data_IF_372963267536
#
_entry.id   IF_372963267536
#
_cell.length_a   1.000
_cell.length_b   1.000
_cell.length_c   1.000
_cell.angle_alpha   90.00
_cell.angle_beta   90.00
_cell.angle_gamma   90.00
#
_symmetry.space_group_name_H-M   'P 1'
#
loop_
_entity.id
_entity.type
_entity.pdbx_description
1 polymer ?
#
# COMPACT_ATOMS: atom_id res chain seq x y z
N UNK A 1 -45.49 -34.25 38.56
CA UNK A 1 -44.90 -33.16 37.61
C UNK A 1 -45.68 -32.66 36.45
N UNK A 2 -46.01 -31.03 37.11
CA UNK A 2 -46.79 -30.70 36.17
C UNK A 2 -45.74 -29.85 34.92
N UNK A 3 -46.39 -29.99 33.80
CA UNK A 3 -45.43 -29.23 32.63
C UNK A 3 -45.66 -27.24 32.44
N UNK A 4 -44.39 -27.06 32.40
CA UNK A 4 -44.18 -25.48 32.39
C UNK A 4 -44.55 -25.15 30.53
N UNK A 5 -45.90 -24.66 30.28
CA UNK A 5 -45.91 -23.64 29.00
C UNK A 5 -45.07 -22.65 29.18
N UNK A 6 -44.41 -22.22 27.36
CA UNK A 6 -44.25 -20.89 27.14
C UNK A 6 -45.06 -20.10 27.40
N UNK A 7 -44.67 -18.97 27.83
CA UNK A 7 -45.21 -17.53 27.55
C UNK A 7 -44.57 -16.74 26.48
N UNK A 8 -45.61 -16.48 25.27
CA UNK A 8 -45.35 -15.95 24.34
C UNK A 8 -45.39 -13.98 25.09
N UNK A 9 -44.89 -13.25 24.56
CA UNK A 9 -44.63 -12.02 24.00
C UNK A 9 -44.27 -11.31 22.94
N UNK A 10 -45.36 -10.99 22.59
CA UNK A 10 -45.35 -10.14 21.49
C UNK A 10 -44.35 -8.91 21.84
N UNK A 11 -43.72 -8.62 20.52
CA UNK A 11 -42.76 -7.28 20.45
C UNK A 11 -43.44 -6.43 19.79
N UNK A 12 -43.73 -5.17 20.37
CA UNK A 12 -44.49 -3.74 19.97
C UNK A 12 -42.83 -2.96 19.45
N UNK A 13 -42.91 -2.46 18.43
CA UNK A 13 -42.21 -2.02 17.64
C UNK A 13 -42.38 -0.06 18.03
N UNK A 14 -41.01 0.35 18.87
CA UNK A 14 -41.23 1.41 19.16
C UNK A 14 -39.71 2.31 18.88
N UNK A 15 -39.61 2.90 17.80
CA UNK A 15 -38.16 3.78 17.64
C UNK A 15 -37.73 4.72 18.91
N UNK A 16 -36.83 4.32 19.17
CA UNK A 16 -35.98 5.37 19.76
C UNK A 16 -34.51 5.10 20.30
N UNK A 17 -33.85 6.07 19.65
CA UNK A 17 -31.92 5.47 20.22
C UNK A 17 -32.03 6.15 21.50
N UNK A 18 -31.90 5.17 22.26
CA UNK A 18 -31.08 5.72 23.92
C UNK A 18 -29.63 6.07 23.91
N UNK A 19 -29.07 7.14 24.29
CA UNK A 19 -27.92 7.63 24.63
C UNK A 19 -27.68 7.63 26.16
N UNK A 20 -26.72 6.74 25.99
CA UNK A 20 -26.28 6.54 27.33
C UNK A 20 -25.52 7.79 27.63
N UNK A 21 -25.89 8.90 28.72
CA UNK A 21 -24.64 9.78 28.98
C UNK A 21 -24.60 9.65 31.00
N UNK A 22 -23.23 8.83 30.68
CA UNK A 22 -22.77 8.46 32.10
C UNK A 22 -22.51 9.45 32.70
N UNK A 23 -23.28 10.36 33.74
CA UNK A 23 -22.08 11.92 35.00
C UNK A 23 -21.03 10.58 35.54
N UNK A 24 -19.84 11.38 35.34
CA UNK A 24 -19.01 11.18 36.52
C UNK A 24 -19.09 12.64 37.45
N UNK A 25 -19.63 11.85 38.94
CA UNK A 25 -19.15 12.77 39.82
C UNK A 25 -18.09 13.06 39.91
N UNK A 26 -17.57 14.35 40.23
CA UNK A 26 -15.96 15.07 40.82
C UNK A 26 -15.91 15.08 42.27
N UNK A 27 -15.54 13.78 42.38
CA UNK A 27 -14.95 13.81 44.06
C UNK A 27 -13.95 14.76 44.27
N UNK A 28 -13.98 16.08 44.98
CA UNK A 28 -12.55 17.25 45.19
C UNK A 28 -11.72 16.24 46.45
N UNK A 29 -10.51 15.73 46.58
CA UNK A 29 -9.55 15.56 47.61
C UNK A 29 -8.58 17.11 47.37
N UNK A 30 -8.52 17.47 49.09
CA UNK A 30 -8.12 18.38 49.36
C UNK A 30 -6.36 18.27 48.80
N UNK A 31 -5.80 19.05 48.38
CA UNK A 31 -4.66 19.33 48.31
C UNK A 31 -3.82 19.62 49.60
N UNK A 32 -2.75 18.82 49.69
CA UNK A 32 -1.37 19.13 51.05
C UNK A 32 -0.54 19.19 50.32
N UNK A 33 0.37 21.04 50.62
CA UNK A 33 1.30 20.74 50.25
C UNK A 33 2.74 20.50 50.49
N UNK A 34 3.21 19.35 49.67
CA UNK A 34 4.54 19.36 49.80
C UNK A 34 5.53 19.89 49.20
N UNK A 35 6.15 20.84 49.90
CA UNK A 35 7.70 21.12 48.80
C UNK A 35 9.06 20.50 49.08
N UNK A 36 8.63 20.45 47.19
CA UNK A 36 10.34 19.52 46.97
C UNK A 36 10.94 20.66 46.40
N UNK A 37 12.64 20.48 47.02
CA UNK A 37 13.55 21.62 46.69
C UNK A 37 13.99 21.58 45.62
N UNK A 38 14.21 22.83 44.47
CA UNK A 38 14.83 22.89 43.45
C UNK A 38 16.11 22.47 43.23
N UNK A 39 16.40 21.47 42.26
CA UNK A 39 17.69 20.90 41.94
C UNK A 39 18.17 22.08 40.65
N UNK A 40 18.81 23.14 40.85
CA UNK A 40 19.35 23.66 39.85
C UNK A 40 20.72 22.63 39.14
N UNK A 41 20.86 22.27 37.82
CA UNK A 41 21.59 21.67 37.25
C UNK A 41 21.05 21.98 35.72
N UNK A 42 21.70 22.99 35.11
CA UNK A 42 21.33 23.28 33.94
C UNK A 42 22.35 22.62 32.83
N UNK A 43 22.38 21.76 32.16
CA UNK A 43 23.06 20.78 31.45
C UNK A 43 22.96 21.51 29.89
N UNK A 44 23.37 22.45 29.99
CA UNK A 44 23.16 22.64 28.41
C UNK A 44 23.19 21.75 27.25
N UNK A 45 22.19 21.24 26.81
CA UNK A 45 21.97 20.41 25.55
C UNK A 45 21.45 20.65 24.34
N UNK A 46 22.63 21.62 24.04
CA UNK A 46 22.67 22.27 22.05
C UNK A 46 22.50 20.80 21.50
N UNK A 47 21.37 20.49 21.44
CA UNK A 47 21.01 19.98 20.15
C UNK A 47 20.63 20.59 19.00
N UNK A 48 21.99 20.40 18.16
CA UNK A 48 21.72 21.02 16.67
C UNK A 48 20.39 19.75 15.91
N UNK A 49 19.32 19.93 16.52
CA UNK A 49 17.90 19.57 15.40
C UNK A 49 17.74 20.21 14.37
N UNK A 50 18.68 20.44 13.55
CA UNK A 50 18.33 20.41 11.89
C UNK A 50 17.44 19.45 11.68
N UNK A 51 16.02 20.27 11.02
CA UNK A 51 14.88 19.17 10.84
C UNK A 51 15.32 18.10 9.45
N UNK A 52 15.66 16.97 9.50
CA UNK A 52 16.24 16.18 8.65
C UNK A 52 15.40 16.05 7.38
N UNK A 53 16.22 16.24 6.63
CA UNK A 53 15.73 16.60 5.18
C UNK A 53 15.24 15.29 4.44
N UNK A 54 13.87 15.58 3.68
CA UNK A 54 13.04 14.20 3.20
C UNK A 54 13.83 13.68 2.37
N UNK A 55 14.14 12.48 2.22
CA UNK A 55 14.46 11.71 0.83
C UNK A 55 14.29 12.24 -0.16
N UNK A 56 15.24 12.18 -0.97
CA UNK A 56 15.42 12.47 -2.31
C UNK A 56 14.22 11.74 -3.55
N UNK A 57 12.65 12.27 -3.51
CA UNK A 57 12.21 11.58 -4.93
C UNK A 57 12.19 11.12 -5.81
N UNK A 58 12.98 9.84 -5.99
CA UNK A 58 13.48 8.80 -7.26
C UNK A 58 12.91 8.19 -7.54
N UNK A 59 11.59 7.58 -7.36
CA UNK A 59 10.51 6.94 -7.86
C UNK A 59 9.89 7.28 -8.92
N UNK A 60 10.34 6.34 -10.07
CA UNK A 60 10.05 6.85 -11.36
C UNK A 60 10.07 5.43 -12.10
N UNK A 61 9.26 5.02 -13.22
CA UNK A 61 9.17 4.24 -14.39
C UNK A 61 8.01 2.91 -13.99
N UNK A 62 9.25 1.91 -14.13
CA UNK A 62 8.30 0.01 -13.85
C UNK A 62 8.52 0.26 -12.69
N UNK A 63 7.47 0.29 -12.04
CA UNK A 63 7.62 -0.37 -10.35
C UNK A 63 6.74 -1.60 -10.39
N UNK A 64 7.09 -2.55 -10.24
CA UNK A 64 6.25 -3.81 -9.64
C UNK A 64 5.65 -3.34 -8.23
N UNK A 65 4.24 -3.67 -8.06
CA UNK A 65 3.41 -4.38 -6.86
C UNK A 65 3.86 -5.04 -6.42
N UNK A 66 4.86 -5.89 -5.84
CA UNK A 66 5.64 -7.31 -5.31
C UNK A 66 5.04 -8.01 -4.62
N UNK A 67 4.42 -9.39 -4.98
CA UNK A 67 4.12 -9.76 -4.34
C UNK A 67 4.70 -10.56 -3.34
N UNK A 68 4.33 -10.79 -1.99
CA UNK A 68 4.42 -11.43 -0.87
C UNK A 68 4.52 -12.83 -0.62
N UNK A 69 5.60 -13.56 -0.85
CA UNK A 69 4.91 -15.16 -0.73
C UNK A 69 4.85 -15.50 0.90
N UNK A 70 3.84 -16.57 0.74
CA UNK A 70 3.41 -17.34 2.21
C UNK A 70 3.95 -18.42 2.45
N UNK A 71 4.21 -18.54 4.03
CA UNK A 71 4.94 -19.86 4.65
C UNK A 71 3.68 -20.70 4.44
N UNK A 72 3.70 -22.10 5.16
CA UNK A 72 3.49 -22.96 5.56
C UNK A 72 2.07 -22.78 6.46
N UNK A 73 2.64 -21.70 7.55
CA UNK A 73 1.27 -21.47 8.47
C UNK A 73 1.34 -20.00 8.44
N UNK A 74 1.18 -19.70 7.24
CA UNK A 74 0.44 -18.15 6.95
C UNK A 74 1.32 -17.31 7.10
N UNK A 75 2.67 -17.21 7.76
CA UNK A 75 3.53 -16.18 8.38
C UNK A 75 3.98 -15.87 6.50
N UNK A 76 4.34 -14.52 6.01
CA UNK A 76 5.24 -14.13 5.29
C UNK A 76 6.87 -14.83 5.47
N UNK A 77 6.82 -15.38 4.00
CA UNK A 77 8.23 -15.81 3.45
C UNK A 77 8.90 -14.90 2.90
N UNK A 78 9.85 -14.48 3.66
CA UNK A 78 10.96 -13.33 3.80
C UNK A 78 11.84 -13.50 2.97
N UNK A 79 12.74 -14.66 2.91
CA UNK A 79 13.74 -15.20 2.27
C UNK A 79 13.04 -15.26 1.04
N UNK A 80 11.71 -15.86 -0.01
CA UNK A 80 11.59 -16.35 -1.16
C UNK A 80 10.74 -15.02 -1.36
N UNK A 81 10.25 -13.72 -0.90
CA UNK A 81 9.98 -12.40 -1.19
C UNK A 81 10.75 -11.21 -1.58
N UNK A 82 11.96 -11.69 -0.86
CA UNK A 82 13.29 -10.66 -0.76
C UNK A 82 14.15 -11.52 -2.54
N UNK A 83 14.32 -12.66 -2.11
CA UNK A 83 14.70 -13.35 -3.55
C UNK A 83 13.81 -12.77 -5.22
N UNK A 84 12.32 -12.48 -4.82
CA UNK A 84 11.73 -12.28 -6.21
C UNK A 84 12.07 -10.94 -5.86
N UNK A 85 12.32 -9.75 -4.86
CA UNK A 85 12.40 -8.48 -5.02
C UNK A 85 13.84 -8.05 -6.02
N UNK A 86 14.48 -8.82 -5.92
CA UNK A 86 15.74 -8.77 -6.57
C UNK A 86 16.23 -9.46 -7.77
N UNK A 87 15.13 -9.88 -8.41
CA UNK A 87 14.91 -10.84 -9.22
C UNK A 87 14.07 -9.63 -10.37
N UNK A 88 13.21 -9.14 -9.63
CA UNK A 88 12.44 -7.61 -10.33
C UNK A 88 13.55 -6.52 -11.05
N UNK A 89 14.17 -6.30 -9.67
CA UNK A 89 15.00 -5.30 -9.97
C UNK A 89 16.14 -5.53 -11.05
N UNK A 90 16.43 -6.92 -11.19
CA UNK A 90 17.14 -7.14 -12.10
C UNK A 90 17.05 -7.43 -13.49
N UNK A 91 15.64 -7.80 -13.32
CA UNK A 91 15.08 -8.00 -14.69
C UNK A 91 14.24 -7.21 -15.67
N UNK A 92 14.49 -5.46 -14.96
CA UNK A 92 13.67 -4.10 -15.14
C UNK A 92 13.38 -3.42 -14.48
N UNK A 93 12.47 -3.58 -13.06
CA UNK A 93 11.96 -2.37 -12.81
C UNK A 93 12.78 -1.84 -12.28
N UNK A 94 12.26 -0.45 -12.37
CA UNK A 94 13.09 0.77 -11.59
C UNK A 94 12.95 1.06 -9.98
N UNK A 95 11.81 0.13 -9.45
CA UNK A 95 11.15 0.35 -8.05
C UNK A 95 10.62 -0.59 -8.16
N UNK A 96 10.20 -0.88 -6.65
CA UNK A 96 9.22 -2.25 -6.11
C UNK A 96 8.37 -1.21 -4.97
N UNK A 97 6.89 -1.66 -5.01
CA UNK A 97 5.95 -1.53 -4.15
C UNK A 97 5.96 -2.47 -3.27
N UNK A 98 6.21 -2.34 -2.51
CA UNK A 98 6.61 -3.39 -1.02
C UNK A 98 5.41 -3.52 -0.28
N UNK A 99 3.96 -4.46 0.10
CA UNK A 99 3.42 -4.82 0.70
C UNK A 99 1.88 -3.61 0.81
N UNK A 100 2.20 -3.53 -0.85
CA UNK A 100 0.30 -3.63 -1.16
C UNK A 100 -0.21 -4.27 -1.32
N UNK A 101 -1.34 -4.05 -1.92
CA UNK A 101 -3.03 -5.12 -2.59
C UNK A 101 -2.10 -6.17 -2.88
N UNK A 102 -1.01 -6.22 -3.75
CA UNK A 102 -0.59 -7.45 -4.13
C UNK A 102 0.69 -8.34 -3.37
N UNK A 103 0.86 -7.62 -2.48
CA UNK A 103 1.43 -7.88 -1.36
C UNK A 103 1.10 -8.47 -0.19
N UNK A 104 -0.67 -8.50 -0.11
CA UNK A 104 -1.38 -9.21 0.94
C UNK A 104 -1.46 -8.23 2.02
N UNK A 105 -0.91 -7.18 2.27
CA UNK A 105 -0.80 -6.15 3.19
C UNK A 105 -1.75 -6.21 4.19
N UNK A 106 -3.25 -6.29 3.48
CA UNK A 106 -4.28 -6.21 4.98
C UNK A 106 -4.39 -7.74 5.39
N UNK A 107 -3.73 -8.60 4.82
CA UNK A 107 -4.09 -10.42 5.83
C UNK A 107 -3.08 -10.00 6.50
N UNK A 108 -1.89 -9.53 6.83
CA UNK A 108 -0.66 -9.78 7.67
C UNK A 108 -0.92 -8.67 8.49
N UNK A 109 -0.93 -9.22 10.12
CA UNK A 109 -0.86 -8.46 11.43
C UNK A 109 0.56 -7.39 11.28
N UNK A 110 0.35 -6.09 12.23
CA UNK A 110 1.31 -5.43 11.80
C UNK A 110 2.36 -5.36 12.09
N UNK A 111 2.96 -6.49 13.22
CA UNK A 111 4.20 -6.93 13.45
C UNK A 111 4.95 -7.86 11.98
N UNK A 112 3.90 -8.85 11.39
CA UNK A 112 4.18 -9.55 10.34
C UNK A 112 4.79 -8.54 9.11
N UNK A 113 4.12 -7.63 9.02
CA UNK A 113 3.96 -5.94 7.85
C UNK A 113 5.61 -5.80 8.24
N UNK A 114 5.71 -4.98 9.64
CA UNK A 114 6.98 -4.74 10.00
C UNK A 114 8.14 -5.89 9.87
N UNK A 115 8.38 -7.69 9.88
CA UNK A 115 9.14 -8.19 9.85
C UNK A 115 9.64 -7.97 8.43
N UNK A 116 8.52 -8.45 7.50
CA UNK A 116 8.77 -8.16 5.80
C UNK A 116 9.80 -6.70 5.78
N UNK A 117 9.17 -6.06 6.05
CA UNK A 117 10.29 -4.96 5.74
C UNK A 117 11.90 -4.85 6.48
N UNK A 118 11.59 -5.08 7.78
CA UNK A 118 13.15 -5.34 7.84
C UNK A 118 13.75 -6.19 7.34
N UNK A 119 13.16 -7.47 7.00
CA UNK A 119 13.92 -8.33 5.95
C UNK A 119 14.28 -7.67 4.84
N UNK A 120 13.24 -6.73 4.00
CA UNK A 120 13.81 -6.17 2.54
C UNK A 120 15.36 -5.56 3.11
N UNK A 121 15.48 -4.70 4.61
CA UNK A 121 16.50 -3.96 4.62
C UNK A 121 18.34 -4.83 5.41
N UNK A 122 17.68 -5.77 5.65
CA UNK A 122 18.32 -6.78 6.10
C UNK A 122 19.22 -7.74 4.65
N UNK A 123 18.24 -7.87 3.69
CA UNK A 123 18.82 -8.09 2.73
C UNK A 123 19.31 -7.50 1.57
N UNK A 124 19.96 -6.33 2.55
CA UNK A 124 20.70 -5.55 1.53
C UNK A 124 20.21 -4.49 0.12
N UNK A 125 18.66 -4.82 0.20
CA UNK A 125 18.13 -4.19 -1.13
C UNK A 125 17.81 -2.92 -1.08
N UNK A 126 17.92 -2.22 -2.29
CA UNK A 126 18.10 -0.57 -2.76
C UNK A 126 16.64 0.30 -2.33
N UNK A 127 16.27 0.47 -0.83
CA UNK A 127 15.39 0.60 -0.07
C UNK A 127 14.88 2.26 -0.88
N UNK A 128 16.07 2.94 -1.07
CA UNK A 128 15.64 4.21 -1.58
C UNK A 128 15.04 3.78 -3.24
N UNK A 129 14.61 3.19 -3.70
CA UNK A 129 13.66 2.88 -5.00
C UNK A 129 12.32 1.63 -4.49
N UNK A 130 12.60 2.08 -3.19
CA UNK A 130 11.07 1.34 -2.86
C UNK A 130 10.55 1.89 -1.96
N UNK A 131 8.97 1.92 -2.03
CA UNK A 131 7.59 2.33 -1.59
C UNK A 131 7.09 0.92 -0.88
N UNK A 132 6.85 1.28 0.64
CA UNK A 132 5.83 0.38 1.24
C UNK A 132 4.54 0.48 1.19
N UNK A 133 3.56 0.00 1.68
CA UNK A 133 2.33 0.04 1.82
C UNK A 133 2.09 0.16 3.51
N UNK A 134 1.88 1.14 3.97
CA UNK A 134 1.62 1.90 5.65
C UNK A 134 0.08 1.72 5.70
N UNK A 135 -0.86 2.50 4.79
CA UNK A 135 -2.16 2.02 5.57
C UNK A 135 -3.24 1.58 5.76
N UNK A 136 -3.67 1.32 7.28
CA UNK A 136 -4.60 0.57 7.91
C UNK A 136 -5.88 1.51 8.26
N UNK A 137 -6.73 0.25 8.72
CA UNK A 137 -8.18 0.84 9.46
C UNK A 137 -7.48 1.54 10.98
N UNK A 138 -6.75 1.44 11.25
CA UNK A 138 -6.53 2.22 12.42
C UNK A 138 -5.08 3.35 12.21
N UNK A 139 -5.72 4.65 12.53
CA UNK A 139 -4.33 5.79 12.36
C UNK A 139 -3.21 5.08 13.31
N UNK A 140 -3.27 4.80 14.70
CA UNK A 140 -2.27 4.07 15.25
C UNK A 140 -1.88 2.82 14.35
N UNK A 141 -1.74 2.42 14.01
CA UNK A 141 -1.25 0.99 12.94
C UNK A 141 -0.59 1.78 11.63
N UNK A 142 -1.28 2.60 10.90
CA UNK A 142 -0.84 3.56 9.91
C UNK A 142 0.67 4.27 10.56
N UNK A 143 0.58 5.06 11.62
CA UNK A 143 1.55 5.92 11.71
C UNK A 143 3.03 4.45 12.69
N UNK A 144 2.60 3.46 13.36
CA UNK A 144 3.57 2.67 13.62
C UNK A 144 4.21 1.86 12.09
N UNK A 145 3.61 1.99 11.10
CA UNK A 145 4.59 1.14 9.86
C UNK A 145 5.26 2.18 9.30
N UNK A 146 4.63 3.80 9.16
CA UNK A 146 5.18 4.65 8.54
C UNK A 146 6.37 5.27 9.11
N UNK A 147 6.31 5.24 10.63
CA UNK A 147 7.36 5.17 11.27
C UNK A 147 8.56 4.51 10.77
N UNK A 148 8.42 2.75 10.73
CA UNK A 148 9.18 1.83 10.40
C UNK A 148 10.10 2.40 9.06
N UNK A 149 8.76 2.56 8.51
CA UNK A 149 9.43 2.80 6.71
C UNK A 149 10.16 4.02 6.96
N UNK A 150 10.16 5.00 7.90
CA UNK A 150 10.71 5.86 7.17
C UNK A 150 12.45 5.36 8.08
N UNK A 151 12.84 4.69 9.57
CA UNK A 151 13.61 4.07 10.22
C UNK A 151 14.38 3.49 9.46
N UNK A 152 13.73 2.69 8.13
CA UNK A 152 14.89 1.71 7.33
C UNK A 152 14.99 2.44 6.30
N UNK A 153 14.65 3.76 5.89
CA UNK A 153 15.04 4.32 4.93
C UNK A 153 14.36 4.24 3.50
N UNK A 154 13.33 3.48 3.38
CA UNK A 154 12.41 3.04 2.52
C UNK A 154 12.09 5.09 1.69
N UNK A 155 12.36 4.82 0.33
CA UNK A 155 11.48 6.22 -0.77
C UNK A 155 10.46 6.93 -0.31
N UNK A 156 9.34 6.20 0.05
CA UNK A 156 8.20 6.03 0.30
C UNK A 156 7.40 5.42 1.13
N UNK A 157 5.98 6.29 1.76
CA UNK A 157 5.21 5.17 2.29
C UNK A 157 3.62 5.21 1.80
N UNK A 158 3.20 4.49 0.80
CA UNK A 158 2.09 4.05 0.09
C UNK A 158 0.59 4.11 1.06
N UNK A 159 -0.09 4.74 1.05
CA UNK A 159 -0.47 5.21 2.53
C UNK A 159 -2.36 5.07 1.61
N UNK A 160 -2.88 3.62 1.68
CA UNK A 160 -4.12 3.30 1.30
C UNK A 160 -5.10 4.29 2.45
N UNK A 161 -6.32 4.96 2.08
CA UNK A 161 -7.19 5.47 2.93
C UNK A 161 -7.79 4.30 4.10
N UNK A 162 -8.08 4.67 5.15
CA UNK A 162 -8.71 3.93 6.35
C UNK A 162 -10.33 3.27 5.93
N UNK A 163 -10.29 2.06 5.34
CA UNK A 163 -10.63 1.40 4.26
C UNK A 163 -11.70 0.76 5.10
N UNK A 164 -12.34 0.82 6.14
CA UNK A 164 -13.13 0.34 7.18
C UNK A 164 -14.68 0.94 6.97
N UNK A 165 -14.31 2.13 7.34
CA UNK A 165 -15.68 3.29 7.46
C UNK A 165 -15.95 4.15 6.09
N UNK A 166 -17.05 3.89 5.47
CA UNK A 166 -17.48 4.44 4.40
C UNK A 166 -18.30 5.84 4.50
N UNK A 167 -18.34 6.45 3.31
CA UNK A 167 -18.38 7.92 3.69
C UNK A 167 -18.39 8.57 4.23
N UNK A 168 -17.13 8.66 4.83
CA UNK A 168 -16.22 9.58 5.87
C UNK A 168 -15.73 11.41 5.22
N UNK A 169 -16.46 12.01 5.92
CA UNK A 169 -15.84 13.11 5.20
C UNK A 169 -14.34 13.65 5.21
N UNK A 170 -13.79 14.30 3.99
CA UNK A 170 -12.56 14.80 3.79
C UNK A 170 -11.77 15.30 4.61
N UNK A 171 -12.69 16.41 5.59
CA UNK A 171 -11.45 16.80 7.31
C UNK A 171 -10.81 15.34 7.54
N UNK A 172 -11.74 14.21 7.47
CA UNK A 172 -11.37 12.82 8.65
C UNK A 172 -10.40 12.33 7.74
N UNK A 173 -10.25 12.70 6.32
CA UNK A 173 -9.04 11.89 5.72
C UNK A 173 -8.29 12.66 5.79
N UNK A 174 -7.98 14.23 5.79
CA UNK A 174 -7.23 15.17 6.11
C UNK A 174 -6.41 14.86 7.62
N UNK A 175 -7.18 14.44 8.26
CA UNK A 175 -7.06 14.26 9.63
C UNK A 175 -6.14 13.08 9.82
N UNK A 176 -6.53 12.13 9.15
CA UNK A 176 -5.70 11.01 9.01
C UNK A 176 -4.25 11.42 8.51
N UNK A 177 -3.90 11.64 6.96
CA UNK A 177 -2.75 12.10 7.12
C UNK A 177 -2.38 13.10 7.93
N UNK A 178 -3.29 14.11 8.49
CA UNK A 178 -2.20 14.82 9.57
C UNK A 178 -1.33 13.97 10.44
N UNK A 179 -2.65 12.91 10.98
CA UNK A 179 -1.56 12.33 12.33
C UNK A 179 -0.25 11.29 11.81
N UNK A 180 -0.39 11.02 10.84
CA UNK A 180 0.82 10.31 9.96
C UNK A 180 1.94 11.32 9.98
N UNK A 181 2.27 12.35 9.68
CA UNK A 181 2.83 13.40 8.97
C UNK A 181 3.17 13.74 10.44
N UNK A 182 2.60 14.40 11.41
CA UNK A 182 3.28 14.88 12.81
C UNK A 182 3.77 13.73 13.26
N UNK A 183 3.20 12.66 13.11
CA UNK A 183 4.07 11.48 13.99
C UNK A 183 5.18 11.47 13.41
N UNK A 184 5.25 11.40 12.12
CA UNK A 184 6.70 11.28 11.20
C UNK A 184 7.52 12.15 11.31
N UNK A 185 7.29 13.55 11.92
CA UNK A 185 8.10 14.98 11.36
C UNK A 185 9.66 14.75 11.88
N UNK A 186 9.80 14.05 13.00
CA UNK A 186 11.20 14.19 13.43
C UNK A 186 12.70 13.23 12.34
N UNK A 187 11.79 12.52 11.68
CA UNK A 187 12.56 11.51 10.55
C UNK A 187 11.44 11.49 9.17
N UNK A 188 11.60 12.65 8.07
CA UNK A 188 10.04 12.14 7.72
C UNK A 188 10.51 11.43 6.53
N UNK A 189 9.14 10.97 5.89
CA UNK A 189 9.01 10.49 5.14
C UNK A 189 8.32 11.05 3.69
N UNK A 190 8.59 10.47 2.56
CA UNK A 190 7.71 10.95 1.22
C UNK A 190 6.24 9.66 1.40
N UNK A 191 5.42 10.63 1.50
CA UNK A 191 4.29 10.23 1.55
C UNK A 191 3.54 10.05 -0.32
N UNK A 192 2.84 8.89 -0.21
CA UNK A 192 2.05 8.76 -1.22
C UNK A 192 0.88 8.11 -1.12
N UNK A 193 -0.42 8.80 -2.09
CA UNK A 193 -1.54 8.28 -1.69
C UNK A 193 -1.88 7.04 -2.21
N UNK A 194 -2.74 6.60 -2.00
CA UNK A 194 -3.16 5.47 -3.08
C UNK A 194 -4.70 4.83 -3.38
N UNK A 195 -5.02 5.74 -4.02
CA UNK A 195 -6.44 5.53 -5.01
C UNK A 195 -6.66 4.47 -5.28
N UNK A 196 -7.60 3.42 -4.47
CA UNK A 196 -8.01 2.50 -5.20
C UNK A 196 -9.40 2.18 -4.48
N UNK A 197 -10.16 3.12 -5.16
CA UNK A 197 -12.03 3.47 -4.53
C UNK A 197 -12.72 1.87 -4.23
N UNK A 198 -12.76 0.94 -5.84
CA UNK A 198 -12.91 -0.47 -5.68
C UNK A 198 -12.75 -1.41 -4.20
N UNK A 199 -11.30 -0.92 -3.75
CA UNK A 199 -11.29 -1.93 -2.37
C UNK A 199 -11.78 -0.96 -0.88
N UNK A 200 -11.35 0.68 -1.33
CA UNK A 200 -11.41 1.13 0.22
C UNK A 200 -12.84 2.10 0.20
N UNK A 201 -13.56 2.09 -0.92
CA UNK A 201 -14.70 2.62 -0.72
C UNK A 201 -15.01 4.05 -0.76
N UNK A 202 -13.49 4.73 -1.15
CA UNK A 202 -12.86 6.00 -0.55
C UNK A 202 -12.37 6.77 -1.91
N UNK A 203 -12.42 8.27 -2.09
CA UNK A 203 -11.81 9.01 -3.13
C UNK A 203 -10.47 9.68 -2.64
N UNK A 204 -9.32 9.53 -3.09
CA UNK A 204 -8.70 10.87 -3.00
C UNK A 204 -9.12 12.27 -4.46
N UNK A 205 -10.23 12.55 -4.44
CA UNK A 205 -10.31 13.11 -5.65
C UNK A 205 -9.42 14.22 -5.63
N UNK A 206 -9.73 15.27 -6.57
CA UNK A 206 -8.38 16.12 -7.11
C UNK A 206 -8.69 17.30 -5.91
N UNK A 207 -9.51 17.82 -5.67
CA UNK A 207 -9.95 19.31 -4.57
C UNK A 207 -9.07 18.43 -3.63
N UNK A 208 -9.30 17.20 -2.89
CA UNK A 208 -8.91 17.58 -1.60
C UNK A 208 -7.44 16.57 -1.69
N UNK A 209 -6.85 16.22 -2.84
CA UNK A 209 -5.37 16.29 -3.28
C UNK A 209 -5.09 17.71 -3.24
N UNK A 210 -5.10 18.80 -3.77
CA UNK A 210 -5.31 19.82 -3.66
C UNK A 210 -5.03 20.61 -2.04
N UNK A 211 -5.81 20.02 -1.35
CA UNK A 211 -5.53 20.29 -0.14
C UNK A 211 -4.76 19.37 1.03
N UNK A 212 -4.65 18.33 0.13
CA UNK A 212 -3.39 18.01 0.96
C UNK A 212 -2.11 18.25 1.26
N UNK A 213 -1.91 18.82 -0.50
CA UNK A 213 -1.10 19.40 -1.00
C UNK A 213 -0.57 20.75 -0.05
N UNK A 214 -1.86 21.36 -0.61
CA UNK A 214 -1.82 22.95 0.62
C UNK A 214 -0.85 23.09 2.08
N UNK A 215 -1.56 22.02 2.70
CA UNK A 215 -2.01 21.71 3.93
C UNK A 215 -0.56 21.00 4.34
N UNK A 216 0.32 20.53 3.36
CA UNK A 216 1.26 19.07 4.04
C UNK A 216 2.60 19.48 2.97
N UNK A 217 2.52 20.04 1.85
CA UNK A 217 3.69 20.36 1.35
C UNK A 217 4.23 19.77 0.66
N UNK A 218 5.09 19.44 0.60
CA UNK A 218 6.35 18.57 0.02
C UNK A 218 6.37 16.66 0.84
N UNK A 219 5.66 17.21 1.78
CA UNK A 219 5.29 15.28 2.41
C UNK A 219 4.67 15.12 1.85
N UNK A 220 3.79 15.60 1.17
CA UNK A 220 2.73 14.39 -0.45
C UNK A 220 3.47 14.68 -1.98
N UNK A 221 4.21 13.58 -2.09
CA UNK A 221 4.85 13.53 -3.35
C UNK A 221 3.92 12.82 -4.60
N UNK A 222 3.12 12.15 -4.05
CA UNK A 222 2.32 11.62 -5.51
C UNK A 222 1.14 10.59 -4.63
N UNK A 223 0.59 9.72 -6.28
CA UNK A 223 -0.52 9.02 -6.13
C UNK A 223 -0.22 7.85 -7.03
N UNK A 224 -0.81 6.70 -6.01
CA UNK A 224 -0.67 5.08 -7.06
C UNK A 224 -2.11 5.43 -7.33
N UNK A 225 -2.30 5.19 -8.51
CA UNK A 225 -4.21 5.32 -9.11
C UNK A 225 -4.15 3.74 -9.59
N UNK A 226 -5.02 2.66 -8.75
CA UNK A 226 -5.89 1.76 -9.66
C UNK A 226 -7.41 1.79 -9.61
N UNK A 227 -8.08 3.19 -9.84
CA UNK A 227 -9.32 3.03 -9.90
C UNK A 227 -9.71 2.53 -11.31
N UNK A 228 -8.80 2.83 -12.33
CA UNK A 228 -8.59 2.29 -13.98
C UNK A 228 -9.10 3.57 -14.56
N UNK A 229 -9.49 4.42 -14.05
CA UNK A 229 -10.34 5.68 -15.35
C UNK A 229 -8.61 6.66 -14.88
N UNK A 230 -8.12 6.40 -16.56
CA UNK A 230 -7.13 7.59 -17.40
C UNK A 230 -7.14 8.84 -16.84
N UNK A 231 -8.65 9.33 -17.05
CA UNK A 231 -8.73 10.67 -16.60
C UNK A 231 -8.79 11.30 -15.77
N UNK A 232 -9.46 11.13 -14.74
CA UNK A 232 -8.77 10.85 -13.42
C UNK A 232 -7.14 11.19 -13.14
N UNK A 233 -6.26 9.96 -13.66
CA UNK A 233 -5.45 10.16 -12.92
C UNK A 233 -4.25 10.98 -13.84
N UNK A 234 -4.93 11.86 -15.19
CA UNK A 234 -4.18 12.64 -15.55
C UNK A 234 -4.79 13.94 -14.96
N UNK A 235 -5.68 14.03 -14.99
CA UNK A 235 -6.15 15.67 -13.70
C UNK A 235 -5.55 15.67 -12.40
N UNK A 236 -5.13 14.47 -11.96
CA UNK A 236 -4.35 14.52 -10.83
C UNK A 236 -2.51 14.72 -10.91
N UNK A 237 -2.24 14.12 -12.21
CA UNK A 237 -0.96 14.51 -12.47
C UNK A 237 -0.91 16.08 -12.98
N UNK A 238 -2.00 16.24 -13.69
CA UNK A 238 -2.22 18.05 -13.78
C UNK A 238 -1.60 19.28 -12.42
N UNK A 239 -2.33 18.17 -11.55
CA UNK A 239 -2.18 19.22 -10.45
C UNK A 239 -0.71 20.05 -9.67
N UNK A 240 -0.10 19.58 -9.79
CA UNK A 240 1.47 20.05 -9.95
C UNK A 240 2.76 19.23 -10.57
N UNK A 241 3.57 19.73 -11.43
CA UNK A 241 4.86 19.23 -11.90
C UNK A 241 5.58 18.40 -11.03
N UNK A 242 5.49 18.58 -9.79
CA UNK A 242 6.30 17.50 -8.93
C UNK A 242 5.98 16.55 -8.39
N UNK A 243 3.85 16.44 -8.63
CA UNK A 243 3.65 15.62 -7.78
C UNK A 243 3.64 14.57 -8.79
N UNK A 244 3.95 13.03 -8.37
CA UNK A 244 4.48 11.82 -9.41
C UNK A 244 3.14 11.33 -9.23
N UNK A 245 2.49 10.69 -10.40
CA UNK A 245 1.19 9.85 -10.70
C UNK A 245 1.37 8.46 -11.46
N UNK A 246 1.46 7.66 -10.85
CA UNK A 246 1.38 6.28 -11.11
C UNK A 246 0.08 5.61 -11.42
N UNK A 247 -0.21 5.31 -12.66
CA UNK A 247 -1.45 4.35 -12.73
C UNK A 247 -1.41 2.61 -12.13
N UNK A 248 -1.90 1.87 -12.43
CA UNK A 248 -1.87 1.07 -12.24
C UNK A 248 -1.84 -0.42 -13.57
N UNK A 249 -1.87 0.30 -14.45
CA UNK A 249 -1.60 -0.60 -15.46
C UNK A 249 -0.21 -0.53 -16.68
N UNK A 250 0.04 -1.60 -17.28
CA UNK A 250 1.01 -1.18 -18.17
C UNK A 250 1.02 -0.19 -19.72
N UNK A 251 -0.60 -0.24 -19.82
CA UNK A 251 -1.45 0.27 -20.82
C UNK A 251 -0.42 2.39 -20.10
N UNK A 252 0.05 2.39 -19.48
CA UNK A 252 0.49 4.17 -19.24
C UNK A 252 2.02 3.98 -19.40
N UNK A 253 2.20 3.27 -19.79
CA UNK A 253 4.51 3.39 -20.15
C UNK A 253 4.39 4.39 -21.20
N UNK A 254 2.98 4.46 -22.16
CA UNK A 254 3.81 5.60 -23.41
C UNK A 254 3.77 6.87 -22.69
N UNK A 255 2.64 6.97 -21.79
CA UNK A 255 2.16 8.44 -21.44
C UNK A 255 3.29 8.79 -20.38
N UNK A 256 4.06 7.89 -19.46
CA UNK A 256 4.99 7.73 -18.44
C UNK A 256 6.06 8.48 -19.27
N UNK A 257 6.57 7.55 -20.34
CA UNK A 257 8.06 8.29 -21.28
C UNK A 257 7.77 9.85 -21.98
N UNK A 258 6.69 9.85 -22.00
CA UNK A 258 6.46 11.03 -23.04
C UNK A 258 5.67 12.13 -22.23
N UNK A 259 5.14 12.02 -20.76
CA UNK A 259 3.84 13.19 -20.62
C UNK A 259 3.92 12.65 -18.89
N UNK A 260 2.53 12.72 -19.01
CA UNK A 260 2.29 13.72 -17.52
C UNK A 260 2.10 12.28 -16.24
N UNK A 261 2.66 11.05 -16.60
CA UNK A 261 3.06 10.47 -15.55
C UNK A 261 4.78 10.06 -15.09
N UNK A 262 4.43 9.69 -14.02
CA UNK A 262 6.18 9.08 -13.44
C UNK A 262 6.65 8.02 -13.42
N UNK A 263 5.41 6.97 -13.85
CA UNK A 263 5.60 5.46 -14.14
C UNK A 263 4.22 5.12 -14.56
N UNK A 264 4.31 3.47 -13.77
CA UNK A 264 3.34 2.83 -13.07
C UNK A 264 3.67 1.66 -12.18
N UNK A 265 2.82 1.34 -11.61
CA UNK A 265 2.63 0.61 -10.40
C UNK A 265 2.14 -0.28 -10.52
N UNK A 266 2.43 -1.83 -10.85
CA UNK A 266 1.42 -2.72 -11.76
C UNK A 266 2.12 -4.44 -11.14
N UNK A 267 0.95 -4.31 -10.35
CA UNK A 267 0.89 -6.49 -10.05
C UNK A 267 1.52 -7.01 -11.01
N UNK A 268 1.10 -7.14 -12.40
CA UNK A 268 1.48 -8.11 -13.72
C UNK A 268 3.02 -7.65 -13.50
N UNK A 269 3.64 -6.47 -13.30
CA UNK A 269 5.30 -6.62 -13.62
C UNK A 269 5.95 -7.16 -12.75
N UNK A 270 5.15 -8.60 -11.99
CA UNK A 270 5.62 -9.37 -11.35
C UNK A 270 5.92 -10.21 -12.00
N UNK A 271 5.79 -10.57 -13.28
CA UNK A 271 5.58 -11.62 -14.32
C UNK A 271 6.37 -11.37 -15.81
N UNK A 272 6.15 -9.72 -16.19
CA UNK A 272 6.38 -9.35 -17.66
C UNK A 272 7.50 -7.61 -17.04
N UNK A 273 8.20 -7.68 -16.09
CA UNK A 273 8.93 -6.59 -15.76
C UNK A 273 10.18 -6.48 -16.84
N UNK A 274 10.50 -7.59 -17.72
CA UNK A 274 11.34 -6.81 -18.75
C UNK A 274 10.49 -6.16 -19.89
N UNK A 275 9.53 -6.64 -20.13
CA UNK A 275 8.40 -6.30 -21.06
C UNK A 275 8.10 -5.12 -20.86
N UNK A 276 7.62 -4.56 -20.00
CA UNK A 276 7.59 -3.59 -19.05
C UNK A 276 9.04 -2.42 -19.82
N UNK A 277 10.27 -2.98 -18.88
CA UNK A 277 11.21 -1.75 -19.03
C UNK A 277 11.27 -1.79 -20.54
N UNK A 278 11.16 -2.46 -21.49
CA UNK A 278 11.54 -2.52 -23.07
C UNK A 278 10.56 -1.20 -23.60
N UNK A 279 9.23 -1.25 -23.05
CA UNK A 279 8.24 -0.55 -23.57
C UNK A 279 8.34 1.03 -22.98
N UNK A 280 8.56 1.34 -21.71
CA UNK A 280 9.50 2.64 -21.45
C UNK A 280 10.45 2.80 -21.65
N UNK A 281 11.23 2.08 -21.93
CA UNK A 281 13.06 2.90 -21.65
C UNK A 281 13.49 2.92 -23.32
N UNK A 282 13.10 2.16 -24.56
CA UNK A 282 12.93 2.48 -25.73
C UNK A 282 11.55 2.33 -26.16
N UNK A 283 10.52 2.42 -25.98
CA UNK A 283 9.84 2.82 -26.58
C UNK A 283 8.97 1.87 -27.45
N UNK A 284 9.41 0.36 -26.78
CA UNK A 284 9.24 -0.99 -27.80
C UNK A 284 7.76 -1.51 -27.83
N UNK A 285 7.11 -1.06 -28.73
CA UNK A 285 5.45 -0.78 -29.35
C UNK A 285 4.91 -2.70 -29.23
N UNK A 286 5.92 -3.74 -29.49
CA UNK A 286 5.69 -5.23 -29.22
C UNK A 286 5.55 -5.55 -28.35
N UNK A 287 6.84 -5.20 -27.15
CA UNK A 287 6.87 -5.55 -26.12
C UNK A 287 5.72 -4.85 -24.86
N UNK A 288 5.23 -3.74 -25.38
CA UNK A 288 4.18 -3.26 -24.69
C UNK A 288 2.63 -4.15 -24.77
N UNK A 289 2.45 -4.13 -25.84
CA UNK A 289 1.78 -5.22 -26.83
C UNK A 289 1.35 -6.39 -25.83
N UNK A 290 2.90 -7.36 -25.81
CA UNK A 290 2.81 -8.58 -25.04
C UNK A 290 2.84 -8.05 -23.51
N UNK A 291 2.92 -7.15 -22.97
CA UNK A 291 2.82 -6.66 -21.54
C UNK A 291 1.18 -6.73 -21.02
N UNK A 292 0.66 -6.16 -22.23
CA UNK A 292 -0.66 -6.10 -21.97
C UNK A 292 -1.69 -6.86 -21.83
N UNK A 293 -1.72 -8.10 -23.11
CA UNK A 293 -1.77 -9.06 -23.41
C UNK A 293 -1.59 -10.29 -22.12
N UNK A 294 -0.64 -10.40 -21.63
CA UNK A 294 -0.36 -10.76 -20.09
C UNK A 294 -1.38 -10.73 -18.93
N UNK A 295 -1.62 -9.25 -18.77
CA UNK A 295 -2.41 -8.33 -17.77
C UNK A 295 -3.75 -8.91 -18.28
N UNK A 296 -4.21 -8.86 -19.30
CA UNK A 296 -5.38 -9.28 -19.99
C UNK A 296 -5.89 -10.49 -19.18
N UNK A 297 -5.14 -12.02 -18.91
CA UNK A 297 -5.29 -13.22 -18.55
C UNK A 297 -5.74 -13.27 -17.64
N UNK A 298 -6.02 -11.79 -16.80
CA UNK A 298 -6.42 -11.30 -15.37
C UNK A 298 -8.10 -11.16 -15.42
N UNK A 299 -8.13 -10.81 -16.22
CA UNK A 299 -9.77 -9.99 -16.59
C UNK A 299 -10.78 -10.82 -15.79
N UNK A 300 -11.59 -10.18 -14.97
CA UNK A 300 -12.42 -11.30 -14.60
C UNK A 300 -11.82 -11.96 -13.50
N UNK A 301 -10.85 -12.51 -12.54
CA UNK A 301 -10.16 -13.38 -12.38
C UNK A 301 -9.49 -12.77 -11.09
N UNK A 302 -9.26 -13.32 -10.32
CA UNK A 302 -8.72 -13.12 -8.65
C UNK A 302 -7.58 -12.62 -8.97
N UNK A 303 -6.77 -11.44 -8.86
CA UNK A 303 -5.70 -11.22 -9.61
C UNK A 303 -4.40 -12.12 -8.78
N UNK A 304 -4.86 -11.40 -7.38
CA UNK A 304 -3.44 -11.26 -6.59
C UNK A 304 -2.96 -13.08 -6.58
N UNK A 305 -4.15 -13.97 -6.51
CA UNK A 305 -4.13 -15.83 -6.31
C UNK A 305 -3.57 -15.93 -7.98
N UNK A 306 -3.73 -15.40 -8.78
CA UNK A 306 -3.44 -15.90 -10.31
C UNK A 306 -2.16 -15.22 -10.44
N UNK A 307 -1.44 -13.97 -9.79
CA UNK A 307 0.21 -13.68 -9.97
C UNK A 307 1.01 -14.69 -9.41
N UNK A 308 0.84 -15.10 -8.09
CA UNK A 308 0.84 -16.25 -7.56
C UNK A 308 1.38 -17.53 -8.42
N UNK A 309 -0.39 -18.22 -8.39
CA UNK A 309 -0.01 -19.10 -9.22
C UNK A 309 0.76 -18.88 -10.42
N UNK A 310 0.90 -17.69 -11.43
CA UNK A 310 1.96 -17.87 -12.25
C UNK A 310 3.27 -17.55 -12.09
N UNK A 311 3.86 -16.99 -10.64
CA UNK A 311 4.92 -17.19 -10.06
C UNK A 311 5.57 -18.16 -9.54
N UNK A 312 4.24 -19.59 -9.08
CA UNK A 312 4.69 -20.79 -8.92
C UNK A 312 5.17 -21.50 -10.17
N UNK A 313 4.58 -21.16 -11.29
CA UNK A 313 4.84 -21.87 -12.56
C UNK A 313 6.37 -20.85 -13.16
N UNK A 314 6.86 -19.78 -12.82
CA UNK A 314 8.05 -19.03 -13.89
C UNK A 314 8.78 -19.81 -12.95
N UNK A 315 9.01 -19.83 -11.58
CA UNK A 315 9.67 -20.08 -10.93
C UNK A 315 10.12 -21.43 -10.59
N UNK A 316 9.59 -22.61 -11.14
CA UNK A 316 9.44 -23.85 -10.82
C UNK A 316 9.54 -24.00 -8.99
N UNK A 317 8.18 -23.07 -8.65
CA UNK A 317 8.08 -23.03 -7.09
C UNK A 317 6.69 -23.02 -6.41
N UNK A 318 5.92 -24.07 -6.21
CA UNK A 318 4.76 -24.55 -5.78
C UNK A 318 4.90 -24.09 -5.03
N UNK A 319 5.21 -23.15 -3.33
CA UNK A 319 4.49 -22.45 -2.45
C UNK A 319 4.48 -21.20 -2.94
N UNK A 320 4.24 -20.92 -3.93
CA UNK A 320 4.10 -19.43 -4.51
C UNK A 320 2.74 -19.86 -4.56
N UNK A 321 2.14 -20.52 -5.02
CA UNK A 321 0.59 -20.69 -4.79
C UNK A 321 0.02 -20.17 -3.82
N UNK A 322 0.42 -19.85 -2.74
CA UNK A 322 -0.40 -19.79 -1.08
C UNK A 322 -0.50 -18.40 -1.57
N UNK A 323 -1.94 -18.56 -0.57
CA UNK A 323 -2.23 -16.86 -0.17
C UNK A 323 -3.21 -17.02 1.09
N UNK A 324 -2.91 -15.93 1.86
CA UNK A 324 -3.63 -15.34 2.71
C UNK A 324 -4.84 -15.23 3.20
N UNK A 325 -5.74 -16.09 4.15
CA UNK A 325 -7.70 -15.43 3.72
C UNK A 325 -7.60 -13.91 4.43
N UNK A 326 -8.57 -13.68 3.40
CA UNK A 326 -9.68 -14.10 3.30
C UNK A 326 -9.23 -14.19 1.41
N UNK A 327 -8.38 -14.41 1.00
CA UNK A 327 -8.33 -14.84 -0.52
C UNK A 327 -8.09 -16.39 -0.83
N UNK A 328 -8.51 -16.91 -1.62
CA UNK A 328 -8.44 -18.52 -1.52
C UNK A 328 -7.84 -18.98 -3.06
N UNK A 329 -7.41 -20.00 -2.63
CA UNK A 329 -6.29 -20.57 -3.88
C UNK A 329 -7.10 -20.21 -5.14
N UNK A 330 -6.07 -19.92 -6.51
CA UNK A 330 -6.72 -19.54 -7.95
C UNK A 330 -7.28 -21.22 -8.35
N UNK A 331 -8.30 -20.69 -8.47
CA UNK A 331 -9.27 -21.83 -9.45
C UNK A 331 -8.43 -22.76 -10.65
N UNK A 332 -8.26 -24.44 -10.94
CA UNK A 332 -7.58 -24.53 -11.11
C UNK A 332 -7.89 -24.77 -12.93
N UNK A 333 -9.02 -24.75 -13.20
CA UNK A 333 -9.24 -24.22 -14.80
C UNK A 333 -8.86 -22.72 -15.25
N UNK A 334 -9.14 -22.11 -14.35
CA UNK A 334 -7.94 -20.52 -14.71
C UNK A 334 -7.17 -20.22 -14.88
N UNK A 335 -6.01 -21.54 -13.31
CA UNK A 335 -4.51 -21.19 -13.44
C UNK A 335 -3.88 -22.07 -14.80
N UNK A 336 -4.77 -23.27 -15.40
CA UNK A 336 -4.64 -23.67 -16.40
C UNK A 336 -4.61 -22.98 -18.12
N UNK A 337 -5.38 -22.19 -17.61
CA UNK A 337 -6.02 -20.94 -19.09
C UNK A 337 -5.10 -20.02 -18.88
N UNK A 338 -4.42 -19.26 -17.51
CA UNK A 338 -3.81 -18.44 -17.37
C UNK A 338 -2.13 -18.77 -17.60
N UNK A 339 -1.59 -20.01 -17.55
CA UNK A 339 -0.42 -20.38 -17.67
C UNK A 339 -0.30 -20.61 -19.13
N UNK A 340 -1.43 -21.07 -19.98
CA UNK A 340 -1.20 -21.66 -21.23
C UNK A 340 -0.99 -20.08 -21.86
N UNK A 341 -2.01 -19.01 -21.85
CA UNK A 341 -1.95 -18.13 -22.57
C UNK A 341 -0.57 -17.18 -22.31
N UNK A 342 -0.08 -17.40 -20.71
CA UNK A 342 1.83 -16.97 -20.79
C UNK A 342 2.71 -17.27 -21.19
N UNK A 343 2.46 -19.04 -21.50
CA UNK A 343 3.29 -19.64 -22.20
C UNK A 343 3.31 -19.11 -23.76
N UNK A 344 2.19 -18.97 -24.32
CA UNK A 344 1.79 -18.34 -25.85
C UNK A 344 2.39 -17.03 -26.03
N UNK A 345 2.80 -16.48 -25.15
CA UNK A 345 3.16 -15.20 -25.05
C UNK A 345 4.41 -14.70 -25.22
N UNK A 346 4.97 -15.79 -24.36
CA UNK A 346 6.81 -15.83 -23.75
C UNK A 346 7.42 -17.03 -25.29
N UNK A 347 6.58 -17.72 -25.81
CA UNK A 347 6.90 -18.19 -26.85
C UNK A 347 7.09 -17.83 -28.19
N UNK A 348 6.23 -16.97 -28.40
CA UNK A 348 6.66 -16.04 -29.55
C UNK A 348 7.89 -15.35 -29.53
N UNK A 349 8.50 -14.88 -28.60
CA UNK A 349 9.77 -14.75 -28.59
C UNK A 349 11.13 -15.79 -29.06
N UNK A 350 10.89 -16.69 -29.25
CA UNK A 350 11.95 -17.55 -29.57
C UNK A 350 12.25 -18.23 -31.12
N UNK A 351 11.05 -17.87 -31.76
CA UNK A 351 11.05 -17.88 -33.00
C UNK A 351 11.48 -17.01 -33.91
#
# INVERSE_FOLDING_TARGET
MPACEPATRSIEHCGGMVYWIGGWRKTRRQSSQNQVPAMTNAASMTSSDTPSKLPTNTLHGVIAAVATAVGEHGEPDSARSTALARFLLETGCDGLNVLGTTGEATSFSLDQRRRVMTAYAEAGLPLDRMMVGTGAAAVADAIALTKHAAELGFAGALVLPPFYYKGVHDDGLVAYIDAIVTATAAQPVSIYLYHFPAQSGLHWHVALIRRLLDTFGERIVGLKDSSGDMAYARDAASILPRFKVFPSTEAALPEARSGPFAGCISATANLNADLCARAYRSGDAAALAEAVTIRKLFDGKALVPGIKALLAHIHDAPPWARVEPPLSTFAAADRAAVIAGYDAVRAKRVA
#
